data_IF_158965882552
#
_entry.id   IF_158965882552
#
_cell.length_a   1.000
_cell.length_b   1.000
_cell.length_c   1.000
_cell.angle_alpha   90.00
_cell.angle_beta   90.00
_cell.angle_gamma   90.00
#
_symmetry.space_group_name_H-M   'P 1'
#
loop_
_entity.id
_entity.type
_entity.pdbx_description
1 polymer ?
#
# COMPACT_ATOMS: atom_id res chain seq x y z
N UNK A 1 -28.85 14.35 -35.42
CA UNK A 1 -29.42 13.19 -35.46
C UNK A 1 -28.91 12.53 -34.24
N UNK A 2 -29.11 12.43 -33.16
CA UNK A 2 -28.78 12.11 -31.58
C UNK A 2 -30.23 11.40 -30.97
N UNK A 3 -29.69 10.22 -30.12
CA UNK A 3 -29.04 9.58 -30.02
C UNK A 3 -29.46 7.61 -29.60
N UNK A 4 -29.19 6.84 -29.86
CA UNK A 4 -29.28 6.25 -27.71
C UNK A 4 -27.70 6.00 -27.15
N UNK A 5 -28.03 7.09 -25.43
CA UNK A 5 -27.23 6.30 -24.59
C UNK A 5 -26.93 5.09 -24.54
N UNK A 6 -25.20 4.64 -24.99
CA UNK A 6 -25.26 3.45 -24.24
C UNK A 6 -24.80 2.98 -22.56
N UNK A 7 -25.66 2.63 -22.17
CA UNK A 7 -25.66 1.81 -21.31
C UNK A 7 -24.69 2.15 -19.91
N UNK A 8 -24.92 3.29 -19.06
CA UNK A 8 -24.37 3.24 -17.71
C UNK A 8 -24.46 1.31 -17.20
N UNK A 9 -22.64 1.15 -17.03
CA UNK A 9 -22.82 0.43 -16.36
C UNK A 9 -23.02 0.23 -14.79
N UNK A 10 -23.70 0.17 -14.22
CA UNK A 10 -24.35 0.43 -12.74
C UNK A 10 -23.66 -0.65 -11.47
N UNK A 11 -22.21 -0.87 -11.32
CA UNK A 11 -21.64 -1.50 -10.67
C UNK A 11 -22.44 -1.19 -9.01
N UNK A 12 -22.75 -2.02 -8.74
CA UNK A 12 -22.86 -1.64 -7.15
C UNK A 12 -21.81 -1.27 -6.44
N UNK A 13 -21.96 0.12 -5.96
CA UNK A 13 -20.76 0.71 -5.03
C UNK A 13 -20.93 -0.42 -3.83
N UNK A 14 -19.37 -1.12 -3.17
CA UNK A 14 -19.85 -1.99 -2.29
C UNK A 14 -19.99 -0.66 -1.07
N UNK A 15 -21.28 -0.85 -0.59
CA UNK A 15 -21.60 -0.38 0.55
C UNK A 15 -20.56 -0.49 1.97
N UNK A 16 -19.72 0.65 2.68
CA UNK A 16 -19.18 0.66 3.22
C UNK A 16 -19.51 0.03 4.52
N UNK A 17 -19.27 -1.08 4.73
CA UNK A 17 -19.41 -1.59 6.37
C UNK A 17 -19.55 -0.61 7.45
N UNK A 18 -20.93 -0.93 8.09
CA UNK A 18 -21.69 0.17 8.83
C UNK A 18 -20.00 -0.30 9.98
N UNK A 19 -19.69 0.86 10.21
CA UNK A 19 -18.28 0.98 10.74
C UNK A 19 -18.58 1.59 12.29
N UNK A 20 -17.94 0.34 13.30
CA UNK A 20 -18.05 0.87 14.61
C UNK A 20 -17.10 1.92 14.66
N UNK A 21 -17.10 3.01 15.87
CA UNK A 21 -15.91 3.90 15.89
C UNK A 21 -14.63 3.67 16.02
N UNK A 22 -13.87 3.88 14.57
CA UNK A 22 -12.62 3.73 14.12
C UNK A 22 -11.15 4.20 15.04
N UNK A 23 -12.22 4.53 16.17
CA UNK A 23 -11.06 5.31 17.54
C UNK A 23 -11.23 4.59 18.86
N UNK A 24 -10.50 4.06 19.68
CA UNK A 24 -10.48 3.48 21.00
C UNK A 24 -9.96 4.78 22.30
N UNK A 25 -10.08 4.73 23.40
CA UNK A 25 -9.70 4.95 24.07
C UNK A 25 -8.03 4.89 24.59
N UNK A 26 -7.06 5.00 24.93
CA UNK A 26 -6.00 4.40 25.58
C UNK A 26 -6.24 3.15 26.72
N UNK A 27 -7.17 3.17 27.04
CA UNK A 27 -7.69 2.55 28.82
C UNK A 27 -8.45 1.05 27.68
N UNK A 28 -9.14 1.44 26.73
CA UNK A 28 -9.77 0.26 26.20
C UNK A 28 -9.04 -0.31 25.15
N UNK A 29 -7.73 0.20 24.26
CA UNK A 29 -6.81 -0.65 23.89
C UNK A 29 -6.04 -1.52 24.80
N UNK A 30 -5.88 -0.85 25.96
CA UNK A 30 -4.87 -1.73 27.02
C UNK A 30 -5.25 -2.97 27.35
N UNK A 31 -7.11 -2.98 27.22
CA UNK A 31 -7.69 -4.09 27.67
C UNK A 31 -7.88 -4.81 26.70
N UNK A 32 -8.07 -4.52 25.47
CA UNK A 32 -8.21 -5.41 24.46
C UNK A 32 -7.00 -6.46 23.89
N UNK A 33 -5.60 -5.51 24.01
CA UNK A 33 -4.36 -5.60 24.29
C UNK A 33 -4.27 -7.64 25.31
N UNK A 34 -5.13 -7.27 26.67
CA UNK A 34 -5.06 -7.72 27.73
C UNK A 34 -5.77 -9.06 27.34
N UNK A 35 -6.57 -9.24 26.80
CA UNK A 35 -7.73 -9.92 25.92
C UNK A 35 -7.36 -10.84 25.11
N UNK A 36 -6.30 -10.00 24.52
CA UNK A 36 -5.75 -10.78 22.74
C UNK A 36 -7.48 -10.36 21.55
N UNK A 37 -8.11 -9.66 21.75
CA UNK A 37 -8.86 -9.39 21.48
C UNK A 37 -8.38 -7.93 19.93
N UNK A 38 -9.05 -8.08 18.80
CA UNK A 38 -9.20 -7.51 17.69
C UNK A 38 -9.20 -5.85 17.79
N UNK A 39 -8.59 -5.17 17.53
CA UNK A 39 -9.10 -3.53 17.32
C UNK A 39 -9.81 -3.17 16.84
N UNK A 40 -11.54 -2.35 17.28
CA UNK A 40 -12.59 -2.31 16.65
C UNK A 40 -12.00 -1.23 14.84
N UNK A 41 -12.87 -1.49 14.13
CA UNK A 41 -12.34 -0.95 12.83
C UNK A 41 -10.99 -1.13 11.80
N UNK A 42 -10.41 -2.39 12.41
CA UNK A 42 -9.44 -2.72 11.93
C UNK A 42 -9.50 -3.47 10.29
N UNK A 43 -9.10 -3.01 9.13
CA UNK A 43 -9.60 -3.80 7.99
C UNK A 43 -8.33 -4.35 7.99
N UNK A 44 -8.73 -5.78 7.56
CA UNK A 44 -7.95 -7.10 7.52
C UNK A 44 -8.05 -7.17 5.79
N UNK A 45 -6.85 -6.37 4.79
CA UNK A 45 -7.02 -6.38 4.10
C UNK A 45 -6.54 -7.85 3.18
N UNK A 46 -7.55 -8.56 2.18
CA UNK A 46 -7.00 -9.99 1.44
C UNK A 46 -6.06 -9.78 0.61
N UNK A 47 -4.49 -9.59 1.15
CA UNK A 47 -3.50 -9.13 0.41
C UNK A 47 -2.88 -10.58 -0.14
N UNK A 48 -3.18 -11.05 -1.16
CA UNK A 48 -2.45 -12.28 -1.95
C UNK A 48 -1.04 -11.75 -3.00
N UNK A 49 -0.11 -12.53 -2.57
CA UNK A 49 1.50 -12.16 -3.53
C UNK A 49 0.90 -12.17 -4.93
N UNK A 50 0.92 -11.51 -5.48
CA UNK A 50 1.07 -10.99 -7.12
C UNK A 50 1.75 -11.79 -7.55
N UNK A 51 3.01 -12.12 -7.05
CA UNK A 51 3.95 -12.81 -7.63
C UNK A 51 4.63 -12.47 -9.35
N UNK A 52 4.40 -11.07 -9.69
CA UNK A 52 4.74 -10.31 -10.41
C UNK A 52 6.66 -10.36 -10.54
N UNK A 53 7.36 -10.61 -11.61
CA UNK A 53 8.39 -11.05 -12.27
C UNK A 53 8.49 -9.69 -12.68
N UNK A 54 10.03 -9.07 -12.59
CA UNK A 54 10.16 -8.94 -11.53
C UNK A 54 10.10 -8.46 -10.60
N UNK A 55 10.01 -9.17 -9.35
CA UNK A 55 10.31 -8.56 -7.87
C UNK A 55 9.96 -6.85 -7.78
N UNK A 56 9.43 -6.17 -6.99
CA UNK A 56 10.05 -4.33 -7.16
C UNK A 56 11.71 -4.20 -7.06
N UNK A 57 12.28 -5.07 -6.00
CA UNK A 57 13.34 -5.24 -5.39
C UNK A 57 14.39 -5.30 -6.36
N UNK A 58 14.06 -5.85 -7.55
CA UNK A 58 14.59 -6.53 -8.69
C UNK A 58 14.73 -4.98 -9.86
N UNK A 59 13.97 -4.26 -9.89
CA UNK A 59 13.35 -3.08 -10.71
C UNK A 59 15.03 -2.41 -10.26
N UNK A 60 15.38 -1.89 -11.61
CA UNK A 60 16.09 -1.12 -11.78
C UNK A 60 15.82 -0.12 -11.30
N UNK A 61 16.63 0.74 -9.70
CA UNK A 61 16.13 1.72 -9.01
C UNK A 61 16.59 2.72 -9.89
N UNK A 62 15.94 4.37 -10.11
CA UNK A 62 15.88 5.38 -10.86
C UNK A 62 16.90 6.51 -9.36
N UNK A 63 17.96 6.81 -9.46
CA UNK A 63 18.45 7.27 -8.53
C UNK A 63 17.59 8.66 -8.10
N UNK A 64 17.78 9.36 -6.88
CA UNK A 64 17.56 10.72 -6.37
C UNK A 64 17.76 11.36 -6.90
N UNK A 65 17.57 12.57 -7.19
CA UNK A 65 18.10 14.20 -7.96
C UNK A 65 18.98 14.53 -6.72
N UNK A 66 19.40 14.27 -5.57
CA UNK A 66 20.39 14.62 -4.58
C UNK A 66 21.58 13.81 -5.02
N UNK A 67 21.68 12.31 -5.65
CA UNK A 67 22.53 11.48 -5.91
C UNK A 67 23.43 11.61 -7.07
N UNK A 68 22.45 12.55 -8.32
CA UNK A 68 22.82 12.72 -9.41
C UNK A 68 24.26 13.72 -9.43
N UNK A 69 24.43 14.29 -8.31
CA UNK A 69 25.61 15.38 -7.79
C UNK A 69 27.02 14.96 -7.30
N UNK A 70 26.76 13.83 -6.80
CA UNK A 70 27.97 12.48 -6.19
C UNK A 70 28.64 11.58 -7.11
N UNK A 71 28.57 11.52 -8.65
CA UNK A 71 29.20 10.69 -9.02
C UNK A 71 30.70 11.64 -9.69
N UNK A 72 31.42 11.28 -8.25
CA UNK A 72 32.66 11.82 -8.45
C UNK A 72 32.97 10.09 -9.23
N UNK A 73 33.29 9.62 -9.76
CA UNK A 73 34.55 8.54 -10.49
C UNK A 73 34.95 7.85 -9.18
N UNK A 74 34.88 6.67 -8.82
CA UNK A 74 34.88 5.22 -8.33
C UNK A 74 36.61 5.83 -8.65
N UNK A 75 37.80 5.58 -8.37
CA UNK A 75 39.02 5.43 -8.75
C UNK A 75 38.87 3.93 -9.01
N UNK A 76 39.13 3.69 -10.23
CA UNK A 76 40.09 2.03 -10.53
C UNK A 76 40.52 1.09 -9.55
N UNK A 77 39.97 0.03 -9.63
CA UNK A 77 41.27 -0.95 -8.37
C UNK A 77 41.93 -1.05 -9.19
N UNK A 78 43.30 -1.11 -8.05
CA UNK A 78 44.39 -1.51 -8.70
C UNK A 78 44.40 -3.17 -8.66
N UNK A 79 44.95 -3.53 -9.93
CA UNK A 79 45.15 -4.97 -10.01
C UNK A 79 45.61 -6.09 -9.19
N UNK A 80 45.42 -7.19 -8.89
CA UNK A 80 46.10 -8.12 -7.90
C UNK A 80 47.78 -8.05 -7.85
#
# INVERSE_FOLDING_TARGET
MDPPCSQKGSCPAPRPPETAPASVTLAQLLQLVQQGQELPGLERRHITATHGDPTASRLPRRPKPWEAAGSAKAPAQPPC
#
